data_IF_779700466226
#
_entry.id   IF_779700466226
#
_cell.length_a   1.000
_cell.length_b   1.000
_cell.length_c   1.000
_cell.angle_alpha   90.00
_cell.angle_beta   90.00
_cell.angle_gamma   90.00
#
_symmetry.space_group_name_H-M   'P 1'
#
loop_
_entity.id
_entity.type
_entity.pdbx_description
1 polymer ?
#
# COMPACT_ATOMS: atom_id res chain seq x y z
N UNK A 1 -25.17 -15.14 26.18
CA UNK A 1 -24.96 -15.99 26.34
C UNK A 1 -23.40 -16.09 26.47
N UNK A 2 -22.25 -15.37 27.64
CA UNK A 2 -20.98 -15.25 28.05
C UNK A 2 -20.19 -16.78 28.12
N UNK A 3 -20.96 -17.83 27.44
CA UNK A 3 -20.56 -19.26 27.96
C UNK A 3 -19.20 -19.67 27.49
N UNK A 4 -18.75 -19.23 26.39
CA UNK A 4 -17.48 -19.98 25.66
C UNK A 4 -16.13 -19.35 25.76
N UNK A 5 -15.67 -19.47 26.77
CA UNK A 5 -14.49 -19.03 26.95
C UNK A 5 -13.32 -20.40 27.18
N UNK A 6 -12.25 -20.16 26.48
CA UNK A 6 -11.45 -21.57 26.32
C UNK A 6 -10.71 -21.81 27.79
N UNK A 7 -10.27 -22.99 28.31
CA UNK A 7 -9.77 -23.34 29.66
C UNK A 7 -8.28 -22.49 29.48
N UNK A 8 -7.91 -23.29 28.49
CA UNK A 8 -5.89 -23.13 27.99
C UNK A 8 -6.08 -21.70 26.99
N UNK A 9 -5.35 -20.81 27.21
CA UNK A 9 -5.56 -19.67 26.29
C UNK A 9 -3.78 -19.40 25.95
N UNK A 10 -2.89 -19.97 25.49
CA UNK A 10 -1.47 -20.00 25.20
C UNK A 10 -1.16 -18.36 24.90
N UNK A 11 0.10 -18.11 24.82
CA UNK A 11 0.12 -16.20 24.54
C UNK A 11 0.59 -16.81 23.21
N UNK A 12 0.15 -15.51 22.38
CA UNK A 12 0.89 -15.43 21.21
C UNK A 12 2.52 -15.23 21.27
N UNK A 13 3.32 -15.83 20.32
CA UNK A 13 4.48 -15.81 20.10
C UNK A 13 4.77 -14.89 19.12
N UNK A 14 6.08 -14.15 19.32
CA UNK A 14 6.57 -13.04 17.66
C UNK A 14 6.91 -13.70 16.95
N UNK A 15 5.64 -12.59 15.35
CA UNK A 15 5.81 -12.69 14.71
C UNK A 15 5.33 -14.06 13.81
N UNK A 16 4.73 -15.07 15.55
CA UNK A 16 3.16 -15.78 15.13
C UNK A 16 2.56 -15.43 13.75
N UNK A 17 1.44 -16.23 13.51
CA UNK A 17 0.44 -15.82 12.50
C UNK A 17 -0.57 -16.55 13.24
N UNK A 18 -1.82 -15.78 12.82
CA UNK A 18 -2.98 -16.16 13.73
C UNK A 18 -3.12 -17.60 13.29
N UNK A 19 -3.05 -17.94 11.93
CA UNK A 19 -3.62 -19.78 11.89
C UNK A 19 -2.73 -20.75 12.72
N UNK A 20 -1.51 -20.17 12.99
CA UNK A 20 -0.54 -21.27 13.62
C UNK A 20 -0.69 -20.84 15.11
N UNK A 21 -1.21 -19.55 15.32
CA UNK A 21 -1.85 -19.24 16.73
C UNK A 21 -3.05 -20.30 17.15
N UNK A 22 -3.98 -20.26 16.53
CA UNK A 22 -5.58 -20.87 16.71
C UNK A 22 -5.18 -22.31 16.53
N UNK A 23 -4.39 -22.89 15.45
CA UNK A 23 -3.87 -24.30 16.21
C UNK A 23 -3.66 -24.94 16.80
N UNK A 24 -2.46 -24.30 17.43
CA UNK A 24 -1.54 -24.00 18.97
C UNK A 24 -3.04 -24.11 19.97
N UNK A 25 -3.80 -23.38 19.81
CA UNK A 25 -4.66 -22.90 20.72
C UNK A 25 -5.78 -23.97 21.15
N UNK A 26 -6.21 -24.56 19.53
CA UNK A 26 -7.31 -25.79 19.28
C UNK A 26 -6.91 -27.12 20.08
N UNK A 27 -5.40 -27.54 19.81
CA UNK A 27 -4.60 -28.66 20.38
C UNK A 27 -4.61 -28.75 21.71
N UNK A 28 -3.98 -27.53 22.74
CA UNK A 28 -3.88 -26.84 23.68
C UNK A 28 -5.40 -27.49 24.51
N UNK A 29 -6.39 -27.37 23.76
CA UNK A 29 -7.83 -27.06 24.36
C UNK A 29 -8.40 -28.87 23.79
N UNK A 30 -7.74 -29.78 23.10
CA UNK A 30 -8.37 -30.74 22.93
C UNK A 30 -9.59 -30.80 21.61
N UNK A 31 -9.87 -29.86 21.01
CA UNK A 31 -10.65 -29.25 19.94
C UNK A 31 -10.02 -29.32 18.72
N UNK A 32 -10.77 -29.53 17.63
CA UNK A 32 -10.36 -29.74 15.90
C UNK A 32 -10.33 -28.61 15.70
N UNK A 33 -9.44 -28.38 14.89
CA UNK A 33 -8.51 -26.75 14.42
C UNK A 33 -10.30 -25.79 13.69
N UNK A 34 -10.49 -26.82 13.54
CA UNK A 34 -12.14 -26.21 12.47
C UNK A 34 -12.83 -25.51 13.41
N UNK A 35 -12.52 -25.81 14.91
CA UNK A 35 -14.04 -25.88 16.15
C UNK A 35 -13.64 -23.89 16.51
N UNK A 36 -12.75 -23.52 16.44
CA UNK A 36 -12.27 -22.45 16.95
C UNK A 36 -12.80 -21.50 15.73
N UNK A 37 -12.24 -22.06 14.61
CA UNK A 37 -12.94 -21.29 13.44
C UNK A 37 -14.04 -20.70 13.28
N UNK A 38 -14.61 -22.18 13.08
CA UNK A 38 -16.38 -22.30 13.39
C UNK A 38 -17.00 -20.88 14.04
N UNK A 39 -16.44 -21.24 15.34
CA UNK A 39 -16.90 -19.94 16.66
C UNK A 39 -16.40 -18.97 15.86
N UNK A 40 -15.43 -18.01 15.62
CA UNK A 40 -15.57 -16.97 15.45
C UNK A 40 -15.47 -16.41 13.78
N UNK A 41 -15.55 -16.98 12.60
CA UNK A 41 -15.93 -16.86 11.53
C UNK A 41 -17.11 -16.18 11.22
N UNK A 42 -16.89 -14.55 10.19
CA UNK A 42 -18.27 -14.25 10.13
C UNK A 42 -18.99 -14.36 8.80
N UNK A 43 -17.81 -14.87 7.91
CA UNK A 43 -18.69 -15.18 6.38
C UNK A 43 -19.45 -16.25 6.07
N UNK A 44 -20.08 -17.00 5.38
CA UNK A 44 -20.49 -18.07 4.97
C UNK A 44 -20.11 -19.55 5.16
N UNK A 45 -21.16 -20.55 5.68
CA UNK A 45 -20.53 -21.80 5.81
C UNK A 45 -19.61 -22.45 5.22
N UNK A 46 -19.84 -22.36 3.80
CA UNK A 46 -19.09 -22.72 2.65
C UNK A 46 -17.58 -22.08 2.39
N UNK A 47 -17.58 -21.10 3.11
CA UNK A 47 -15.67 -20.42 3.49
C UNK A 47 -15.32 -21.52 3.99
N UNK A 48 -15.82 -21.69 5.08
CA UNK A 48 -14.61 -22.91 6.12
C UNK A 48 -14.15 -24.20 5.62
N UNK A 49 -13.33 -24.13 4.42
CA UNK A 49 -12.55 -25.04 3.30
C UNK A 49 -11.47 -25.26 4.41
N UNK A 50 -10.62 -26.15 4.44
CA UNK A 50 -9.59 -26.90 5.46
C UNK A 50 -8.28 -26.64 4.59
N UNK A 51 -8.55 -26.22 2.88
CA UNK A 51 -7.42 -25.71 2.28
C UNK A 51 -7.29 -24.18 2.47
N UNK A 52 -7.69 -23.14 2.75
CA UNK A 52 -7.87 -21.84 3.26
C UNK A 52 -7.87 -21.62 4.66
N UNK A 53 -7.31 -22.30 5.04
CA UNK A 53 -6.76 -21.58 6.89
C UNK A 53 -5.84 -20.57 6.53
N UNK A 54 -4.91 -20.32 5.51
CA UNK A 54 -4.24 -19.16 5.51
C UNK A 54 -4.43 -18.18 5.09
N UNK A 55 -6.05 -18.14 4.77
CA UNK A 55 -6.85 -16.78 4.63
C UNK A 55 -7.12 -15.79 5.83
N UNK A 56 -7.07 -16.40 6.80
CA UNK A 56 -7.08 -15.97 7.89
C UNK A 56 -6.21 -15.39 8.53
N UNK A 57 -4.81 -15.42 7.83
CA UNK A 57 -3.34 -14.57 8.03
C UNK A 57 -3.46 -13.40 7.75
N UNK A 58 -4.52 -12.73 6.25
CA UNK A 58 -4.46 -11.89 5.79
C UNK A 58 -5.85 -11.06 5.25
N UNK A 59 -6.78 -12.05 5.54
CA UNK A 59 -8.47 -11.84 5.59
C UNK A 59 -9.01 -11.54 6.43
N UNK A 60 -8.77 -10.30 7.14
CA UNK A 60 -8.92 -10.11 8.38
C UNK A 60 -10.92 -9.85 8.48
N UNK A 61 -11.55 -9.76 7.57
CA UNK A 61 -12.75 -9.81 7.35
C UNK A 61 -13.29 -11.10 7.74
N UNK A 62 -12.57 -12.49 7.48
CA UNK A 62 -13.79 -13.33 7.52
C UNK A 62 -13.51 -13.77 9.16
N UNK A 63 -13.17 -13.22 10.08
CA UNK A 63 -12.89 -13.32 11.50
C UNK A 63 -13.51 -11.93 12.12
N UNK A 64 -14.30 -12.04 13.40
CA UNK A 64 -14.94 -11.43 13.94
C UNK A 64 -13.46 -11.50 15.38
N UNK A 65 -12.90 -10.88 15.49
CA UNK A 65 -11.79 -10.21 16.22
C UNK A 65 -12.52 -9.19 17.81
N UNK A 66 -13.53 -9.53 18.19
CA UNK A 66 -13.94 -8.99 19.17
C UNK A 66 -14.36 -10.32 19.87
N UNK A 67 -15.14 -11.31 18.97
CA UNK A 67 -15.62 -12.85 19.61
C UNK A 67 -13.37 -13.73 19.70
N UNK A 68 -13.29 -12.97 18.85
CA UNK A 68 -11.88 -14.12 19.54
C UNK A 68 -11.33 -13.38 20.50
N UNK A 69 -11.18 -11.91 20.38
CA UNK A 69 -10.61 -11.32 21.71
C UNK A 69 -11.27 -11.95 23.27
N UNK A 70 -12.92 -12.16 23.04
CA UNK A 70 -13.77 -12.62 24.37
C UNK A 70 -12.90 -13.94 24.60
N UNK A 71 -13.21 -15.06 22.83
CA UNK A 71 -12.93 -16.55 23.49
C UNK A 71 -12.06 -16.85 23.95
N UNK A 72 -10.71 -15.98 23.70
CA UNK A 72 -8.87 -16.05 23.98
C UNK A 72 -8.64 -15.29 24.93
N UNK A 73 -9.09 -13.79 25.51
CA UNK A 73 -8.49 -13.37 26.59
C UNK A 73 -7.11 -12.08 25.92
N UNK A 74 -7.35 -12.22 24.83
CA UNK A 74 -6.60 -11.78 24.31
C UNK A 74 -6.52 -9.96 23.67
N UNK A 75 -6.27 -9.00 23.44
CA UNK A 75 -6.36 -7.79 22.55
C UNK A 75 -6.53 -7.96 21.43
N UNK A 76 -7.09 -6.71 21.24
CA UNK A 76 -7.60 -6.84 19.53
C UNK A 76 -6.02 -6.32 18.63
N UNK A 77 -5.19 -5.64 19.54
CA UNK A 77 -4.03 -5.44 19.06
C UNK A 77 -2.95 -6.61 18.97
N UNK A 78 -2.93 -7.18 19.85
CA UNK A 78 -2.53 -8.84 19.77
C UNK A 78 -2.96 -9.49 18.88
N UNK A 79 -4.28 -9.52 18.22
CA UNK A 79 -5.17 -10.20 17.29
C UNK A 79 -4.55 -9.80 15.83
N UNK A 80 -4.29 -8.17 15.97
CA UNK A 80 -3.76 -7.94 14.87
C UNK A 80 -2.66 -7.91 14.12
N UNK A 81 -1.34 -8.02 15.32
CA UNK A 81 -0.29 -8.52 15.30
C UNK A 81 0.15 -10.04 14.58
N UNK A 82 -1.46 -10.61 15.10
CA UNK A 82 -1.21 -12.21 14.68
C UNK A 82 -1.61 -12.23 12.52
N UNK A 83 -1.48 -11.00 12.27
CA UNK A 83 -2.00 -10.78 11.00
C UNK A 83 -1.34 -9.72 10.25
N UNK A 84 -1.45 -10.01 8.89
CA UNK A 84 -1.26 -8.84 8.15
C UNK A 84 -2.49 -7.35 8.02
N UNK A 85 -3.36 -7.36 9.25
CA UNK A 85 -3.72 -6.37 9.48
C UNK A 85 -2.80 -5.22 9.78
N UNK A 86 -1.83 -5.06 10.34
CA UNK A 86 -0.52 -4.34 10.74
C UNK A 86 -0.27 -3.76 9.79
N UNK A 87 0.39 -4.66 8.99
CA UNK A 87 1.05 -4.04 7.76
C UNK A 87 -0.04 -3.37 6.64
N UNK A 88 -1.14 -3.46 6.53
CA UNK A 88 -2.18 -2.80 6.24
C UNK A 88 -2.67 -0.94 7.02
N UNK A 89 -2.42 -1.47 7.94
CA UNK A 89 -2.82 -0.17 8.79
C UNK A 89 -1.57 1.08 9.10
N UNK A 90 -0.30 0.47 8.44
CA UNK A 90 0.68 1.59 7.78
C UNK A 90 -0.07 2.24 6.48
N UNK A 91 -0.46 1.41 5.70
CA UNK A 91 -1.03 2.08 4.36
C UNK A 91 -2.65 3.19 4.43
N UNK A 92 -3.37 2.68 5.10
CA UNK A 92 -4.35 2.83 5.09
C UNK A 92 -5.24 3.35 6.45
N UNK A 93 -6.14 4.21 6.21
CA UNK A 93 -6.11 5.16 7.44
C UNK A 93 -7.32 3.79 8.11
N UNK A 94 -8.32 3.48 7.78
CA UNK A 94 -8.99 2.55 8.19
C UNK A 94 -8.71 0.87 7.31
N UNK A 95 -8.05 -0.42 7.47
CA UNK A 95 -7.87 -1.35 6.35
C UNK A 95 -9.24 -1.69 6.59
N UNK A 96 -10.24 -1.97 7.10
CA UNK A 96 -11.39 -2.78 7.12
C UNK A 96 -12.36 -1.63 6.08
N UNK A 97 -12.84 -0.09 6.27
CA UNK A 97 -13.26 0.56 5.36
C UNK A 97 -12.84 0.53 3.80
N UNK A 98 -11.47 0.64 3.91
CA UNK A 98 -10.44 0.77 2.59
C UNK A 98 -10.11 -1.17 2.52
N UNK A 99 -11.13 -2.52 2.36
CA UNK A 99 -11.07 -3.55 2.49
C UNK A 99 -10.27 -4.01 1.08
N UNK A 100 -10.76 -3.98 0.39
CA UNK A 100 -10.74 -4.70 -1.17
C UNK A 100 -9.07 -3.78 -1.70
N UNK A 101 -9.07 -2.83 -0.97
CA UNK A 101 -7.63 -1.90 -1.46
C UNK A 101 -6.49 -2.52 -0.51
N UNK A 102 -7.01 -3.02 0.43
CA UNK A 102 -6.07 -3.93 1.90
C UNK A 102 -5.76 -4.76 1.01
N UNK A 103 -6.80 -5.45 0.85
CA UNK A 103 -6.15 -6.71 0.64
C UNK A 103 -5.51 -7.36 -0.74
N UNK A 104 -6.07 -6.51 -2.09
CA UNK A 104 -5.58 -6.74 -3.28
C UNK A 104 -4.06 -6.10 -2.97
N UNK A 105 -3.66 -5.18 -2.13
CA UNK A 105 -2.23 -4.60 -1.85
C UNK A 105 -1.48 -5.85 -1.00
N UNK A 106 -1.95 -6.32 -0.14
CA UNK A 106 -1.19 -7.39 0.63
C UNK A 106 -1.33 -9.03 -0.58
N UNK A 107 -2.26 -9.47 -1.06
CA UNK A 107 -2.30 -10.53 -1.84
C UNK A 107 -1.41 -10.42 -2.58
N UNK A 108 -0.40 -9.43 -2.95
CA UNK A 108 0.24 -9.09 -4.73
C UNK A 108 1.63 -9.61 -3.71
N UNK A 109 1.73 -9.27 -2.44
CA UNK A 109 3.12 -9.83 -1.70
C UNK A 109 2.97 -10.77 -1.05
N UNK A 110 2.16 -11.65 -1.10
CA UNK A 110 1.75 -13.13 -0.27
C UNK A 110 2.04 -14.36 -1.68
N UNK A 111 2.94 -15.59 -1.10
CA UNK A 111 2.63 -16.55 -2.07
C UNK A 111 1.52 -17.18 -1.96
N UNK A 112 0.45 -17.79 -2.75
CA UNK A 112 -0.63 -18.36 -2.49
C UNK A 112 -0.82 -20.09 -2.80
N UNK A 113 0.13 -20.43 -3.25
CA UNK A 113 0.31 -21.37 -3.79
C UNK A 113 0.88 -22.87 -2.68
N UNK A 114 1.82 -22.21 -1.77
CA UNK A 114 2.34 -22.97 -1.06
C UNK A 114 2.22 -22.15 0.63
N UNK A 115 2.14 -23.07 1.49
CA UNK A 115 2.70 -22.74 3.10
C UNK A 115 4.18 -22.58 2.95
N UNK A 116 5.51 -21.68 3.27
CA UNK A 116 6.19 -22.01 3.55
C UNK A 116 6.66 -21.77 5.01
N UNK A 117 7.73 -22.65 5.55
CA UNK A 117 8.64 -22.54 6.50
C UNK A 117 9.99 -23.31 7.25
N UNK A 118 10.10 -23.12 7.68
CA UNK A 118 11.52 -23.27 8.39
C UNK A 118 11.65 -24.87 9.60
N UNK A 119 11.87 -26.00 8.95
CA UNK A 119 11.80 -26.78 9.88
C UNK A 119 12.89 -26.88 11.05
N UNK A 120 13.54 -26.10 11.12
CA UNK A 120 14.47 -26.30 12.56
C UNK A 120 13.59 -25.13 13.31
N UNK A 121 13.01 -23.70 12.74
CA UNK A 121 12.31 -23.46 13.63
C UNK A 121 10.78 -23.74 14.10
N UNK A 122 10.13 -24.78 13.40
CA UNK A 122 9.26 -25.44 13.24
C UNK A 122 9.39 -26.64 15.05
N UNK A 123 10.62 -27.26 14.81
CA UNK A 123 11.27 -27.78 15.58
C UNK A 123 11.28 -27.70 16.72
N UNK A 124 12.45 -26.09 17.19
CA UNK A 124 12.12 -25.44 17.88
C UNK A 124 10.95 -24.77 18.68
N UNK A 125 10.01 -24.27 18.22
CA UNK A 125 9.16 -23.71 18.77
C UNK A 125 7.35 -24.26 18.39
N UNK A 126 6.99 -24.77 17.29
CA UNK A 126 6.20 -25.87 16.80
C UNK A 126 5.20 -24.17 16.13
N UNK A 127 5.90 -23.01 15.39
CA UNK A 127 5.08 -22.04 14.94
C UNK A 127 5.41 -21.53 13.67
N UNK A 128 4.55 -21.68 12.53
CA UNK A 128 4.55 -20.44 11.48
C UNK A 128 4.36 -19.07 11.67
N UNK A 129 5.65 -18.38 11.32
CA UNK A 129 5.82 -17.45 11.18
C UNK A 129 5.38 -16.69 9.94
N UNK A 130 4.68 -15.41 10.38
CA UNK A 130 3.65 -14.55 9.04
C UNK A 130 4.55 -14.35 8.04
N UNK A 131 6.08 -13.36 8.39
CA UNK A 131 6.87 -13.26 7.22
C UNK A 131 7.04 -14.87 6.43
N UNK A 132 7.12 -15.76 6.26
CA UNK A 132 7.42 -16.54 5.83
C UNK A 132 6.86 -16.94 4.23
N UNK A 133 5.55 -16.38 4.23
CA UNK A 133 4.12 -16.42 3.15
C UNK A 133 4.66 -15.26 2.20
N UNK A 134 5.58 -14.31 2.67
CA UNK A 134 5.44 -13.31 1.61
C UNK A 134 6.76 -14.06 0.29
N UNK A 135 6.47 -13.84 -1.24
CA UNK A 135 7.09 -14.17 -2.17
C UNK A 135 8.16 -13.78 -1.98
N UNK A 136 8.95 -12.72 -1.72
CA UNK A 136 10.30 -12.14 -1.97
C UNK A 136 10.91 -12.97 -0.68
N UNK A 137 10.42 -13.74 0.56
CA UNK A 137 11.29 -14.19 1.38
C UNK A 137 11.35 -15.83 0.88
N UNK A 138 12.67 -16.25 0.77
CA UNK A 138 12.81 -17.50 0.34
C UNK A 138 13.66 -18.85 1.42
N UNK A 139 14.39 -17.72 2.07
CA UNK A 139 14.77 -18.02 3.53
C UNK A 139 15.00 -17.92 5.08
N UNK A 140 14.96 -18.78 5.99
CA UNK A 140 14.99 -18.60 6.92
C UNK A 140 16.09 -17.70 7.61
N UNK A 141 15.55 -16.34 8.47
CA UNK A 141 16.91 -15.34 8.83
C UNK A 141 17.67 -16.01 9.75
N UNK A 142 17.24 -16.70 11.00
CA UNK A 142 17.45 -17.53 11.70
C UNK A 142 18.53 -18.57 11.54
N UNK A 143 17.73 -19.42 10.43
CA UNK A 143 18.89 -20.81 10.32
C UNK A 143 19.60 -20.55 9.42
N UNK A 144 19.78 -19.41 8.57
CA UNK A 144 20.45 -19.35 6.76
C UNK A 144 19.98 -20.22 6.09
N UNK A 145 18.84 -21.10 5.75
CA UNK A 145 18.53 -22.31 5.04
C UNK A 145 17.26 -21.95 4.50
N UNK A 146 16.94 -22.75 3.35
CA UNK A 146 16.00 -22.09 2.61
C UNK A 146 14.62 -22.54 3.31
N UNK A 147 13.74 -21.87 3.10
CA UNK A 147 11.90 -22.33 3.43
C UNK A 147 11.35 -23.75 2.72
N UNK A 148 10.57 -24.29 3.40
CA UNK A 148 10.16 -25.72 2.75
C UNK A 148 8.51 -25.26 2.81
N UNK A 149 8.24 -25.84 1.87
CA UNK A 149 6.40 -25.70 1.21
C UNK A 149 5.95 -27.09 1.22
N UNK A 150 7.01 -28.16 1.16
CA UNK A 150 6.26 -29.34 1.19
C UNK A 150 6.29 -30.12 2.79
N UNK A 151 5.59 -31.01 3.08
CA UNK A 151 5.67 -31.75 4.56
C UNK A 151 6.66 -32.84 4.35
N UNK A 152 7.02 -33.43 2.86
CA UNK A 152 7.64 -34.84 3.42
C UNK A 152 9.25 -33.99 3.83
N UNK A 153 9.26 -34.27 4.73
CA UNK A 153 10.39 -34.73 5.16
C UNK A 153 11.27 -35.81 5.01
N UNK A 154 12.40 -35.64 4.29
CA UNK A 154 13.03 -36.57 3.96
C UNK A 154 14.42 -35.59 3.69
N UNK A 155 15.32 -36.62 4.18
CA UNK A 155 16.82 -35.76 4.64
C UNK A 155 17.32 -34.89 3.57
N UNK A 156 17.07 -33.80 3.68
CA UNK A 156 17.33 -32.63 2.68
C UNK A 156 19.16 -32.29 2.83
N UNK A 157 20.01 -32.36 1.58
CA UNK A 157 21.38 -32.07 1.76
C UNK A 157 21.14 -30.37 1.70
N UNK A 158 22.35 -30.27 2.25
CA UNK A 158 22.34 -28.42 2.68
C UNK A 158 22.84 -27.85 1.33
N UNK A 159 21.69 -26.92 0.39
CA UNK A 159 22.51 -26.51 -0.33
C UNK A 159 22.53 -24.95 -0.36
N UNK A 160 24.15 -25.11 -0.45
CA UNK A 160 24.60 -23.48 0.16
C UNK A 160 23.85 -22.19 -1.36
N UNK A 161 23.18 -21.33 -0.62
CA UNK A 161 23.00 -20.22 -1.74
C UNK A 161 23.97 -19.42 -1.52
N UNK A 162 23.91 -18.59 -2.58
CA UNK A 162 25.04 -17.18 -3.13
C UNK A 162 24.75 -16.36 -2.60
N UNK A 163 25.96 -16.31 -2.15
CA UNK A 163 26.30 -14.84 -0.66
C UNK A 163 25.55 -13.48 -1.25
N UNK A 164 25.82 -13.08 -2.89
CA UNK A 164 24.81 -11.92 -2.74
C UNK A 164 23.44 -11.84 -2.67
N UNK A 165 22.77 -12.92 -3.10
CA UNK A 165 21.31 -13.17 -2.86
C UNK A 165 20.97 -13.32 -1.22
N UNK A 166 21.66 -13.97 -0.55
CA UNK A 166 21.58 -13.57 1.27
C UNK A 166 21.53 -12.08 2.03
N UNK A 167 22.46 -10.86 0.98
CA UNK A 167 22.50 -9.95 1.25
C UNK A 167 21.20 -9.32 1.07
N UNK A 168 20.50 -9.38 0.06
CA UNK A 168 19.29 -8.55 -0.37
C UNK A 168 17.91 -9.46 0.08
N UNK A 169 18.37 -11.01 0.48
CA UNK A 169 17.24 -10.98 1.34
C UNK A 169 17.35 -10.67 2.92
N UNK A 170 18.33 -10.47 3.84
CA UNK A 170 18.19 -9.89 4.67
C UNK A 170 17.75 -8.40 4.69
N UNK A 171 18.09 -7.69 3.54
CA UNK A 171 17.36 -6.48 3.77
C UNK A 171 15.99 -6.27 3.50
N UNK A 172 15.47 -7.50 2.70
CA UNK A 172 14.25 -7.39 2.62
C UNK A 172 13.19 -8.30 3.66
N UNK A 173 14.06 -9.22 4.51
CA UNK A 173 13.49 -9.98 5.53
C UNK A 173 13.70 -8.66 6.54
N UNK A 174 14.39 -7.32 6.75
CA UNK A 174 14.65 -6.74 8.07
C UNK A 174 13.46 -5.53 7.63
N UNK A 175 13.29 -4.81 6.07
CA UNK A 175 12.17 -4.20 5.80
C UNK A 175 10.72 -5.01 6.54
N UNK A 176 10.71 -6.15 5.79
CA UNK A 176 9.08 -6.81 6.34
C UNK A 176 9.00 -7.02 7.89
N UNK A 177 9.89 -7.46 8.39
CA UNK A 177 10.31 -7.32 9.87
C UNK A 177 9.11 -5.99 10.69
N UNK A 178 9.77 -4.77 10.14
CA UNK A 178 9.30 -3.51 10.89
C UNK A 178 8.39 -3.43 10.03
N UNK A 179 7.64 -4.11 9.02
CA UNK A 179 6.64 -3.44 8.42
C UNK A 179 5.22 -4.29 9.78
N UNK A 180 5.34 -5.69 9.99
CA UNK A 180 4.83 -6.64 10.89
C UNK A 180 4.83 -6.24 12.15
N UNK A 181 5.98 -5.84 12.84
CA UNK A 181 6.02 -5.94 14.04
C UNK A 181 6.02 -4.46 14.67
N UNK A 182 6.76 -3.85 13.89
CA UNK A 182 6.78 -2.22 14.61
C UNK A 182 5.54 -1.66 14.86
N UNK A 183 5.60 -0.64 15.89
CA UNK A 183 4.74 0.16 16.18
C UNK A 183 4.58 1.44 15.44
N UNK A 184 5.61 1.95 14.72
CA UNK A 184 6.17 2.92 14.33
C UNK A 184 5.81 2.86 12.85
N UNK A 185 4.88 3.90 12.00
CA UNK A 185 4.12 4.49 11.37
C UNK A 185 4.82 4.92 10.14
N UNK A 186 4.51 4.65 8.82
CA UNK A 186 5.39 4.72 7.88
C UNK A 186 5.40 6.62 7.42
N UNK A 187 4.36 6.75 8.13
CA UNK A 187 3.87 8.71 7.73
C UNK A 187 3.05 9.07 8.73
N UNK A 188 2.89 10.21 8.81
CA UNK A 188 1.58 10.84 9.91
C UNK A 188 0.84 11.15 8.82
N UNK A 189 -0.39 11.94 9.25
CA UNK A 189 -1.69 12.25 8.22
C UNK A 189 -0.79 13.84 8.41
N UNK A 190 -1.10 14.41 6.61
CA UNK A 190 -0.65 15.52 6.71
C UNK A 190 -1.97 16.41 6.10
N UNK A 191 -2.53 17.08 7.30
CA UNK A 191 -3.94 18.00 6.74
C UNK A 191 -4.85 17.52 6.67
N UNK A 192 -5.91 17.16 5.51
CA UNK A 192 -6.91 16.53 4.84
C UNK A 192 -6.66 15.13 4.26
N UNK A 193 -5.32 14.98 4.20
CA UNK A 193 -4.48 13.53 3.26
C UNK A 193 -4.93 12.80 3.96
N UNK A 194 -5.64 11.29 3.41
CA UNK A 194 -5.05 10.04 3.97
C UNK A 194 -4.17 9.80 4.16
N UNK A 195 -4.02 8.70 5.31
CA UNK A 195 -2.26 7.70 5.55
C UNK A 195 -2.26 7.37 3.82
N UNK A 196 -2.20 6.61 2.75
CA UNK A 196 -2.34 6.19 1.84
C UNK A 196 -1.52 7.49 1.00
N UNK A 197 -2.36 8.55 0.88
CA UNK A 197 -2.05 10.15 0.38
C UNK A 197 -0.75 10.67 0.93
N UNK A 198 -0.79 10.60 2.11
CA UNK A 198 0.50 11.17 2.96
C UNK A 198 1.63 10.59 2.74
N UNK A 199 1.48 9.21 2.48
CA UNK A 199 2.72 8.23 2.06
C UNK A 199 3.14 8.70 0.80
N UNK A 200 2.29 8.70 -0.33
CA UNK A 200 2.83 9.09 -1.83
C UNK A 200 3.59 10.36 -1.80
N UNK A 201 3.04 11.11 -0.85
CA UNK A 201 3.50 12.98 -0.67
C UNK A 201 5.26 12.48 -0.13
N UNK A 202 5.12 11.79 1.30
CA UNK A 202 6.38 11.42 1.43
C UNK A 202 7.48 10.61 0.54
N UNK A 203 6.68 9.67 -0.01
CA UNK A 203 7.65 8.62 -1.26
C UNK A 203 8.28 10.19 -2.24
N UNK A 204 7.54 10.98 -3.14
CA UNK A 204 7.58 12.01 -3.53
C UNK A 204 9.10 12.49 -2.98
N UNK A 205 8.46 13.09 -1.60
CA UNK A 205 9.75 13.95 -1.00
C UNK A 205 10.82 13.46 -1.19
N UNK A 206 10.81 12.19 -1.07
CA UNK A 206 12.33 11.36 -0.20
C UNK A 206 13.09 11.11 -2.08
N UNK A 207 12.21 10.63 -2.91
CA UNK A 207 12.55 10.29 -4.62
C UNK A 207 13.05 11.38 -5.09
N UNK A 208 13.00 13.05 -4.56
CA UNK A 208 13.63 14.15 -4.95
C UNK A 208 14.67 14.65 -3.99
N UNK A 209 15.52 13.86 -3.33
CA UNK A 209 16.11 14.28 -2.43
C UNK A 209 15.70 14.95 -1.15
N UNK A 210 14.73 15.01 -0.64
CA UNK A 210 14.02 16.07 0.40
C UNK A 210 14.19 17.36 0.02
N UNK A 211 14.43 17.53 -1.16
CA UNK A 211 14.36 19.24 -1.65
C UNK A 211 13.35 20.41 -1.24
N UNK A 212 12.63 21.39 -1.21
CA UNK A 212 12.20 22.39 -0.24
C UNK A 212 10.80 22.31 -0.80
N UNK A 213 10.99 22.40 -1.93
CA UNK A 213 10.08 22.33 -3.75
C UNK A 213 9.83 21.12 -4.04
N UNK A 214 8.96 20.97 -4.28
CA UNK A 214 8.03 19.45 -5.46
C UNK A 214 8.58 20.30 -7.20
N UNK A 215 9.51 19.74 -7.35
CA UNK A 215 9.74 20.05 -8.81
C UNK A 215 10.14 18.84 -9.48
N UNK A 216 9.02 18.05 -10.65
CA UNK A 216 9.41 16.97 -11.29
C UNK A 216 10.48 16.40 -12.04
N UNK A 217 10.99 17.15 -12.81
CA UNK A 217 12.11 17.11 -13.32
C UNK A 217 13.26 17.07 -12.05
N UNK A 218 13.55 16.95 -11.22
CA UNK A 218 14.22 16.52 -10.49
C UNK A 218 14.53 15.20 -9.81
N UNK A 219 12.94 14.76 -9.85
CA UNK A 219 12.91 13.28 -9.83
C UNK A 219 13.46 12.42 -11.20
N UNK A 220 14.90 12.12 -10.63
CA UNK A 220 15.63 11.46 -12.06
C UNK A 220 15.75 9.91 -11.43
N UNK A 221 15.18 8.62 -11.56
CA UNK A 221 14.57 7.40 -11.01
C UNK A 221 13.55 7.02 -11.37
N UNK A 222 12.57 7.68 -11.42
CA UNK A 222 11.25 6.87 -11.92
C UNK A 222 10.61 7.40 -13.00
N UNK A 223 9.82 6.20 -13.80
CA UNK A 223 9.11 7.14 -14.75
C UNK A 223 8.40 8.07 -14.69
N UNK A 224 8.42 9.11 -15.82
CA UNK A 224 7.37 10.58 -15.72
C UNK A 224 6.16 10.10 -15.25
N UNK A 225 5.74 8.68 -15.58
CA UNK A 225 4.24 8.72 -15.57
C UNK A 225 3.39 7.90 -14.04
N UNK A 226 4.33 7.53 -13.39
CA UNK A 226 4.59 6.85 -12.11
C UNK A 226 4.32 8.31 -11.34
N UNK A 227 5.54 9.01 -11.56
CA UNK A 227 5.52 10.76 -10.95
C UNK A 227 4.54 11.46 -11.01
N UNK A 228 3.84 11.33 -12.14
CA UNK A 228 2.11 12.24 -12.39
C UNK A 228 1.44 11.18 -12.08
N UNK A 229 1.23 10.19 -11.78
CA UNK A 229 0.36 9.35 -11.13
C UNK A 229 0.22 9.44 -9.47
N UNK A 230 1.48 9.44 -8.82
CA UNK A 230 1.57 10.22 -7.57
C UNK A 230 1.27 11.25 -6.98
N UNK A 231 1.10 11.77 -7.99
CA UNK A 231 1.25 13.61 -7.58
C UNK A 231 -0.43 13.97 -7.61
N UNK A 232 -0.85 13.72 -9.19
CA UNK A 232 -2.51 13.35 -8.94
C UNK A 232 -3.14 12.97 -7.85
N UNK A 233 -2.53 11.35 -7.18
CA UNK A 233 -2.86 10.91 -6.40
C UNK A 233 -3.14 11.77 -4.96
N UNK A 234 -2.16 12.51 -4.61
CA UNK A 234 -1.95 13.21 -3.10
C UNK A 234 -3.11 14.40 -3.60
N UNK A 235 -3.13 15.37 -4.69
CA UNK A 235 -3.83 16.29 -5.38
C UNK A 235 -5.52 15.77 -5.19
N UNK A 236 -5.89 14.51 -4.82
CA UNK A 236 -7.27 14.27 -4.57
C UNK A 236 -7.78 13.21 -5.62
N UNK A 237 -6.77 13.09 -6.90
CA UNK A 237 -7.65 12.39 -7.83
C UNK A 237 -7.74 10.49 -7.57
N UNK A 238 -9.01 9.90 -7.72
CA UNK A 238 -9.10 8.57 -7.49
C UNK A 238 -8.72 7.19 -8.18
N UNK A 239 -8.07 7.79 -9.47
CA UNK A 239 -8.14 7.03 -10.29
C UNK A 239 -6.95 6.68 -11.18
N UNK A 240 -5.88 7.21 -10.03
CA UNK A 240 -4.66 6.76 -10.62
C UNK A 240 -3.95 6.14 -9.55
N UNK A 241 -2.87 5.35 -9.77
CA UNK A 241 -1.54 4.30 -9.42
C UNK A 241 -1.23 4.90 -8.05
N UNK A 242 -1.66 4.21 -7.11
CA UNK A 242 -1.79 4.02 -5.60
C UNK A 242 -0.80 3.40 -4.81
N UNK A 243 0.04 3.92 -3.91
CA UNK A 243 0.98 3.40 -2.93
C UNK A 243 0.95 1.92 -2.78
N UNK A 244 2.15 1.38 -3.24
CA UNK A 244 2.11 -0.51 -2.72
C UNK A 244 3.14 -0.32 -1.75
N UNK A 245 3.58 -1.20 -1.24
CA UNK A 245 4.55 -1.72 -0.64
C UNK A 245 6.05 -1.96 -1.65
N UNK A 246 5.75 -2.43 -3.06
CA UNK A 246 6.86 -2.40 -3.94
C UNK A 246 7.07 -1.22 -4.04
N UNK A 247 6.55 0.03 -4.19
CA UNK A 247 6.62 0.87 -4.82
C UNK A 247 7.67 1.94 -3.44
N UNK A 248 7.15 1.38 -2.23
CA UNK A 248 7.54 1.81 -0.66
C UNK A 248 9.29 1.37 -1.15
N UNK A 249 9.57 0.11 -1.65
CA UNK A 249 10.58 -1.09 -1.30
C UNK A 249 11.85 0.12 -2.30
N UNK A 250 11.31 0.06 -3.70
CA UNK A 250 12.11 1.01 -4.66
C UNK A 250 12.18 2.16 -4.56
N UNK A 251 11.25 2.81 -3.77
CA UNK A 251 12.00 4.58 -3.57
C UNK A 251 12.88 4.32 -1.94
N UNK A 252 13.08 3.38 -1.25
CA UNK A 252 13.90 3.08 -0.38
C UNK A 252 15.39 3.11 -0.77
N UNK A 253 15.32 1.97 -1.89
CA UNK A 253 16.69 1.59 -2.47
C UNK A 253 17.55 2.61 -3.42
N UNK A 254 16.12 3.29 -4.16
CA UNK A 254 16.70 4.56 -4.94
C UNK A 254 17.49 5.53 -4.12
N UNK A 255 16.97 6.15 -2.60
CA UNK A 255 17.83 6.71 -1.80
C UNK A 255 18.83 6.02 -0.75
N UNK A 256 18.86 4.75 -0.87
CA UNK A 256 20.07 4.51 -0.20
C UNK A 256 19.51 4.10 1.11
N UNK A 257 18.32 4.13 1.42
CA UNK A 257 17.85 4.35 3.20
C UNK A 257 17.25 2.94 3.47
N UNK A 258 17.07 2.62 4.81
CA UNK A 258 16.56 1.82 5.83
C UNK A 258 15.13 2.21 5.77
N UNK A 259 14.12 1.20 6.14
CA UNK A 259 12.58 2.10 6.68
C UNK A 259 12.52 2.45 8.20
N UNK A 260 13.58 2.24 8.64
CA UNK A 260 13.55 3.50 9.76
C UNK A 260 13.69 4.41 9.58
N UNK A 261 14.39 4.71 9.31
CA UNK A 261 15.27 5.99 8.55
C UNK A 261 14.00 6.51 7.92
N UNK A 262 13.19 6.00 7.04
CA UNK A 262 12.05 6.47 6.14
C UNK A 262 10.94 7.10 7.12
N UNK A 263 10.72 5.92 8.31
CA UNK A 263 9.67 6.29 9.21
C UNK A 263 9.88 8.00 9.80
N UNK A 264 10.80 8.32 10.33
CA UNK A 264 11.28 9.30 10.89
C UNK A 264 11.21 10.52 10.23
N UNK A 265 11.04 10.38 8.58
CA UNK A 265 11.16 11.28 7.77
C UNK A 265 10.17 12.62 8.07
N UNK A 266 10.09 13.77 8.29
CA UNK A 266 8.92 14.21 8.15
C UNK A 266 8.82 15.20 6.71
N UNK A 267 7.61 15.59 6.19
CA UNK A 267 7.78 16.33 4.99
C UNK A 267 7.45 17.64 5.50
N UNK A 268 7.66 19.02 5.09
CA UNK A 268 8.14 20.75 5.42
C UNK A 268 6.81 20.66 4.64
N UNK A 269 6.02 21.80 5.24
CA UNK A 269 5.02 22.22 4.52
C UNK A 269 4.74 23.19 3.23
N UNK A 270 5.79 23.60 3.24
CA UNK A 270 6.48 24.35 2.32
C UNK A 270 6.21 23.54 0.91
N UNK A 271 7.02 21.67 0.94
CA UNK A 271 7.04 20.69 0.14
C UNK A 271 5.56 20.62 -0.03
N UNK A 272 4.34 20.11 0.86
CA UNK A 272 3.24 20.08 0.82
C UNK A 272 2.67 21.08 -0.17
N UNK A 273 2.79 22.41 0.50
CA UNK A 273 2.36 23.68 -0.34
C UNK A 273 2.16 23.79 -1.82
N UNK A 274 3.75 23.63 -1.94
CA UNK A 274 4.11 23.50 -3.74
C UNK A 274 3.66 22.33 -4.46
N UNK A 275 3.14 21.16 -4.06
CA UNK A 275 2.65 20.06 -4.20
C UNK A 275 1.10 20.12 -4.50
N UNK A 276 0.76 20.79 -3.40
CA UNK A 276 -0.87 21.19 -3.70
C UNK A 276 -1.51 22.15 -4.52
N UNK A 277 -0.66 23.15 -4.19
CA UNK A 277 -0.98 23.94 -4.86
C UNK A 277 -0.83 23.85 -6.62
N UNK A 278 -2.27 23.39 -7.27
CA UNK A 278 -2.50 23.78 -8.30
C UNK A 278 -1.84 25.42 -8.65
N UNK A 279 -0.63 25.37 -9.51
CA UNK A 279 -0.87 26.64 -9.98
C UNK A 279 -1.87 26.74 -10.67
N UNK A 280 -2.61 27.27 -10.94
CA UNK A 280 -4.53 28.20 -11.23
C UNK A 280 -3.19 28.70 -12.43
N UNK A 281 -2.64 28.06 -13.91
CA UNK A 281 -2.40 28.14 -14.89
C UNK A 281 -3.59 29.61 -15.16
N UNK A 282 -2.98 30.88 -14.81
CA UNK A 282 -4.14 31.61 -15.35
C UNK A 282 -4.08 31.92 -17.11
N UNK A 283 -4.71 31.06 -17.04
CA UNK A 283 -5.08 31.00 -18.44
C UNK A 283 -6.27 31.91 -18.52
N UNK A 284 -5.98 33.14 -18.75
CA UNK A 284 -7.40 33.87 -19.10
C UNK A 284 -6.80 34.10 -20.25
N UNK A 285 -8.32 33.44 -21.60
CA UNK A 285 -7.67 33.42 -22.76
C UNK A 285 -8.08 35.18 -23.09
N UNK A 286 -8.40 35.67 -23.85
CA UNK A 286 -8.95 37.08 -24.80
C UNK A 286 -10.53 36.42 -24.13
N UNK A 287 -11.29 37.26 -23.28
CA UNK A 287 -12.54 36.98 -22.86
C UNK A 287 -13.78 36.95 -23.92
N UNK A 288 -13.51 37.93 -25.30
CA UNK A 288 -14.38 37.84 -26.37
C UNK A 288 -14.41 36.91 -27.14
N UNK A 289 -15.39 36.51 -27.30
CA UNK A 289 -15.77 35.63 -28.74
C UNK A 289 -15.32 36.46 -29.87
N UNK A 290 -14.45 35.79 -30.75
CA UNK A 290 -13.88 36.13 -32.02
C UNK A 290 -14.66 36.33 -33.09
N UNK A 291 -15.86 35.71 -33.08
CA UNK A 291 -16.65 35.38 -34.60
C UNK A 291 -17.69 36.58 -34.36
N UNK A 292 -17.91 36.78 -35.83
CA UNK A 292 -18.37 38.18 -35.81
C UNK A 292 -19.72 38.41 -36.17
N UNK A 293 -20.54 37.32 -35.75
CA UNK A 293 -21.84 36.88 -35.88
C UNK A 293 -22.25 36.99 -34.33
N UNK A 294 -21.70 36.59 -33.22
CA UNK A 294 -21.86 36.24 -31.79
C UNK A 294 -22.20 37.65 -31.07
N UNK A 295 -23.36 37.57 -30.70
CA UNK A 295 -24.14 38.71 -29.92
C UNK A 295 -22.91 38.40 -28.17
N UNK A 296 -21.90 37.96 -27.86
CA UNK A 296 -21.30 37.77 -26.80
C UNK A 296 -19.70 38.39 -27.51
N UNK A 297 -19.47 38.97 -28.60
CA UNK A 297 -18.36 39.48 -29.28
C UNK A 297 -17.38 40.18 -28.34
N UNK A 298 -18.39 41.48 -27.17
CA UNK A 298 -17.63 42.05 -26.91
C UNK A 298 -17.69 41.41 -25.13
N UNK A 299 -18.36 40.79 -25.04
CA UNK A 299 -18.76 40.23 -23.30
C UNK A 299 -17.67 38.57 -23.13
N UNK A 300 -17.65 39.03 -21.83
CA UNK A 300 -16.64 37.58 -21.32
C UNK A 300 -17.52 36.52 -20.76
N UNK A 301 -17.80 35.61 -21.74
CA UNK A 301 -18.66 34.35 -21.79
C UNK A 301 -18.02 33.67 -22.46
N UNK A 302 -16.98 32.77 -22.36
CA UNK A 302 -15.62 32.12 -22.45
C UNK A 302 -15.92 30.66 -21.29
N UNK A 303 -16.23 29.72 -21.38
CA UNK A 303 -15.99 28.58 -20.80
C UNK A 303 -14.98 27.52 -21.01
N UNK A 304 -13.95 27.37 -20.29
CA UNK A 304 -13.02 26.25 -20.41
C UNK A 304 -13.66 25.05 -20.49
N UNK A 305 -13.36 24.06 -21.49
CA UNK A 305 -14.31 22.55 -21.93
C UNK A 305 -13.10 22.14 -21.24
N UNK A 306 -12.87 21.42 -20.12
CA UNK A 306 -11.51 20.25 -19.64
C UNK A 306 -11.90 18.79 -20.42
N UNK A 307 -12.15 19.25 -21.85
CA UNK A 307 -12.07 17.92 -22.48
C UNK A 307 -10.99 17.30 -22.58
N UNK A 308 -10.54 16.13 -22.61
CA UNK A 308 -9.27 15.56 -23.40
C UNK A 308 -8.82 15.28 -24.32
N UNK A 309 -9.73 15.83 -25.20
CA UNK A 309 -9.22 15.65 -26.73
C UNK A 309 -8.35 17.01 -26.99
N UNK A 310 -6.93 16.42 -27.22
CA UNK A 310 -5.86 16.96 -27.58
C UNK A 310 -5.43 17.31 -28.98
N UNK A 311 -6.70 17.94 -30.17
CA UNK A 311 -6.18 17.89 -31.63
C UNK A 311 -4.70 18.34 -31.74
N UNK A 312 -4.13 17.90 -32.68
CA UNK A 312 -3.32 18.50 -33.45
C UNK A 312 -3.65 19.48 -34.39
N UNK A 313 -3.16 20.35 -34.64
CA UNK A 313 -3.49 21.07 -36.07
C UNK A 313 -2.02 21.73 -36.50
N UNK A 314 -1.64 20.75 -37.54
CA UNK A 314 0.22 20.99 -38.32
C UNK A 314 1.41 21.02 -37.38
N UNK A 315 0.69 19.82 -36.20
CA UNK A 315 1.90 19.51 -35.26
C UNK A 315 2.12 20.70 -34.00
N UNK A 316 0.76 21.59 -34.12
CA UNK A 316 0.81 22.12 -32.92
C UNK A 316 -0.01 21.94 -32.32
N UNK A 317 0.23 22.07 -30.58
CA UNK A 317 -0.87 21.56 -29.35
C UNK A 317 -1.17 22.45 -28.64
N UNK A 318 -2.87 22.25 -28.89
CA UNK A 318 -3.33 23.28 -27.92
C UNK A 318 -4.22 22.63 -26.79
N UNK A 319 -3.88 22.49 -25.88
CA UNK A 319 -4.02 22.34 -23.95
C UNK A 319 -5.50 22.72 -23.75
N UNK A 320 -5.93 23.83 -24.31
CA UNK A 320 -7.08 24.67 -23.99
C UNK A 320 -8.33 24.81 -24.95
N UNK A 321 -9.33 24.57 -24.40
CA UNK A 321 -10.77 24.42 -25.45
C UNK A 321 -11.71 25.48 -24.98
N UNK A 322 -11.63 26.97 -25.38
CA UNK A 322 -13.10 27.72 -25.04
C UNK A 322 -14.47 27.68 -25.83
N UNK A 323 -15.26 27.42 -25.32
CA UNK A 323 -16.49 27.23 -25.96
C UNK A 323 -17.28 28.84 -25.08
N UNK A 324 -17.85 29.42 -26.48
CA UNK A 324 -18.51 30.66 -26.31
C UNK A 324 -19.90 30.27 -26.13
N UNK A 325 -20.18 30.75 -24.69
CA UNK A 325 -21.74 30.47 -23.92
C UNK A 325 -22.89 30.61 -24.93
N UNK A 326 -22.63 32.45 -26.11
CA UNK A 326 -23.80 33.00 -26.90
C UNK A 326 -23.77 32.08 -27.96
N UNK A 327 -22.66 31.50 -28.97
CA UNK A 327 -22.86 31.23 -30.24
C UNK A 327 -22.15 29.40 -30.32
N UNK A 328 -21.69 29.26 -29.23
CA UNK A 328 -20.92 28.03 -28.50
C UNK A 328 -19.57 27.36 -29.80
N UNK A 329 -19.19 28.47 -30.80
CA UNK A 329 -18.21 28.28 -31.01
C UNK A 329 -17.02 27.90 -30.22
N UNK A 330 -16.02 26.90 -30.69
CA UNK A 330 -15.14 26.48 -29.94
C UNK A 330 -14.10 27.40 -30.85
N UNK A 331 -13.50 27.05 -29.39
CA UNK A 331 -11.43 28.14 -29.79
C UNK A 331 -10.54 27.37 -28.98
N UNK A 332 -9.43 26.52 -29.75
CA UNK A 332 -8.27 26.59 -29.28
C UNK A 332 -7.25 27.30 -28.82
N UNK A 333 -7.01 27.04 -27.87
CA UNK A 333 -6.29 28.07 -27.14
C UNK A 333 -4.66 27.36 -26.86
N UNK A 334 -3.62 27.99 -27.34
CA UNK A 334 -2.03 27.83 -27.06
C UNK A 334 -1.88 29.02 -26.44
N UNK A 335 -0.96 29.00 -24.95
CA UNK A 335 -0.79 29.87 -24.19
C UNK A 335 0.59 30.59 -24.48
N UNK A 336 1.34 31.52 -24.92
CA UNK A 336 1.94 31.90 -25.52
C UNK A 336 2.99 32.01 -24.08
N UNK A 337 4.46 30.96 -24.66
CA UNK A 337 5.70 31.13 -23.92
C UNK A 337 5.79 31.93 -23.16
N UNK A 338 5.63 32.48 -21.57
CA UNK A 338 5.90 33.38 -20.75
C UNK A 338 7.72 33.38 -21.36
N UNK A 339 8.46 34.05 -21.55
CA UNK A 339 9.56 34.48 -21.80
C UNK A 339 10.64 34.47 -20.34
N UNK A 340 9.91 33.52 -19.25
CA UNK A 340 10.50 33.95 -18.23
C UNK A 340 11.53 33.11 -17.54
N UNK A 341 11.65 31.82 -18.05
CA UNK A 341 12.57 30.63 -17.58
C UNK A 341 13.12 30.16 -18.84
N UNK A 342 14.48 30.42 -19.06
CA UNK A 342 15.48 29.16 -19.59
C UNK A 342 15.49 28.39 -17.96
#
# INVERSE_FOLDING_TARGET
MDKHRLTVRPTPKSGESLTSFLFRTGISNGCDKMDIWRDIHTGSVHMLRSNLYYRLDYDFCLIDPKRLSRLLDITLDSIAQLSYFTVCSKFFNNPYQEYDRAMVMIQKALDKKSRKFCPSCIKQEDVYKLIWQLKEIDNCFIHNIKLESNVKLVDIPVVVADTNDLSQQKKTYHRWLFLLESDQMLTKRYGKLSMERSLALKLLFVAQNQATDYIRKDIVGFSKNLVKSLVAFVRGNSVVKKVTQSLLFEVLDYANMNIEQFSKIDVPKSYLNSILTVKEKKVSPSRACMTPWCCNSEHQRMILVNERVEPRKKGIRYPYYFVCEGCFMRYAYQPQPTNGRK
#
